data_IF_047499610693
#
_entry.id   IF_047499610693
#
_cell.length_a   1.000
_cell.length_b   1.000
_cell.length_c   1.000
_cell.angle_alpha   90.00
_cell.angle_beta   90.00
_cell.angle_gamma   90.00
#
_symmetry.space_group_name_H-M   'P 1'
#
loop_
_entity.id
_entity.type
_entity.pdbx_description
1 polymer ?
#
# COMPACT_ATOMS: atom_id res chain seq x y z
N UNK A 1 12.75 8.28 84.06
CA UNK A 1 12.70 6.65 83.62
C UNK A 1 11.43 6.93 82.81
N UNK A 2 11.12 5.95 81.23
CA UNK A 2 10.02 5.89 80.44
C UNK A 2 9.96 6.45 79.77
N UNK A 3 10.88 6.59 78.27
CA UNK A 3 10.62 6.76 76.91
C UNK A 3 11.62 5.99 75.96
N UNK A 4 11.91 4.94 76.56
CA UNK A 4 13.18 4.44 75.72
C UNK A 4 12.00 2.62 75.06
N UNK A 5 10.86 2.31 75.75
CA UNK A 5 10.26 1.30 75.19
C UNK A 5 9.18 1.75 73.87
N UNK A 6 8.91 2.79 73.60
CA UNK A 6 7.96 2.67 72.32
C UNK A 6 8.80 3.26 70.91
N UNK A 7 9.70 3.55 70.86
CA UNK A 7 10.47 3.03 69.96
C UNK A 7 11.13 2.05 69.01
N UNK A 8 11.66 0.63 69.76
CA UNK A 8 11.75 -0.50 69.92
C UNK A 8 10.08 -1.12 68.88
N UNK A 9 9.36 -1.02 69.19
CA UNK A 9 8.08 -2.01 69.26
C UNK A 9 7.80 -1.68 67.74
N UNK A 10 7.46 -0.17 67.35
CA UNK A 10 7.24 0.38 66.17
C UNK A 10 8.36 -0.23 65.10
N UNK A 11 9.88 0.01 64.73
CA UNK A 11 10.32 -0.68 64.43
C UNK A 11 10.36 -2.24 63.95
N UNK A 12 9.40 -2.67 65.43
CA UNK A 12 9.95 -4.34 64.93
C UNK A 12 8.59 -4.78 64.06
N UNK A 13 7.66 -3.78 64.33
CA UNK A 13 6.10 -3.83 63.34
C UNK A 13 6.70 -3.65 61.89
N UNK A 14 7.21 -2.64 61.87
CA UNK A 14 7.51 -2.10 60.58
C UNK A 14 8.28 -3.27 59.44
N UNK A 15 9.53 -3.66 60.20
CA UNK A 15 10.05 -5.23 59.81
C UNK A 15 9.45 -6.39 59.83
N UNK A 16 8.41 -6.68 60.50
CA UNK A 16 7.50 -7.91 60.10
C UNK A 16 6.43 -7.13 58.80
N UNK A 17 6.33 -6.12 58.89
CA UNK A 17 5.76 -5.69 57.32
C UNK A 17 6.43 -5.78 56.37
N UNK A 18 7.51 -5.49 56.28
CA UNK A 18 8.80 -5.83 55.25
C UNK A 18 8.67 -6.93 54.58
N UNK A 19 8.92 -7.91 55.40
CA UNK A 19 9.02 -9.35 55.32
C UNK A 19 7.98 -9.60 54.89
N UNK A 20 6.59 -9.73 55.58
CA UNK A 20 5.98 -10.13 55.03
C UNK A 20 4.94 -9.20 53.34
N UNK A 21 5.82 -8.34 53.21
CA UNK A 21 5.72 -8.13 52.25
C UNK A 21 6.88 -8.92 50.95
N UNK A 22 7.74 -9.06 51.42
CA UNK A 22 8.64 -9.91 50.78
C UNK A 22 7.97 -11.29 50.70
N UNK A 23 7.53 -11.82 51.19
CA UNK A 23 7.42 -13.18 51.51
C UNK A 23 6.06 -13.42 50.46
N UNK A 24 5.26 -12.32 50.35
CA UNK A 24 3.96 -12.37 49.54
C UNK A 24 4.67 -11.66 47.87
N UNK A 25 5.64 -11.33 47.88
CA UNK A 25 6.00 -10.68 46.05
C UNK A 25 6.63 -12.29 45.81
N UNK A 26 7.72 -13.20 46.85
CA UNK A 26 7.87 -14.81 46.40
C UNK A 26 7.03 -15.54 46.23
N UNK A 27 6.13 -15.26 46.74
CA UNK A 27 4.59 -15.99 46.63
C UNK A 27 3.42 -15.88 45.34
N UNK A 28 3.39 -14.47 45.16
CA UNK A 28 3.46 -14.14 43.47
C UNK A 28 3.85 -14.56 42.50
N UNK A 29 5.43 -14.44 42.70
CA UNK A 29 6.14 -14.87 41.43
C UNK A 29 6.58 -16.22 41.32
N UNK A 30 6.27 -17.22 42.39
CA UNK A 30 6.21 -18.50 42.49
C UNK A 30 4.62 -18.81 41.67
N UNK A 31 4.00 -18.46 41.94
CA UNK A 31 2.35 -18.42 41.15
C UNK A 31 2.25 -18.02 39.73
N UNK A 32 3.03 -17.52 39.46
CA UNK A 32 3.05 -16.81 38.23
C UNK A 32 4.27 -18.06 37.45
N UNK A 33 5.57 -17.92 37.68
CA UNK A 33 6.29 -19.42 37.30
C UNK A 33 5.43 -20.32 37.23
N UNK A 34 4.63 -21.15 38.01
CA UNK A 34 3.58 -22.27 38.05
C UNK A 34 2.75 -21.79 36.91
N UNK A 35 1.66 -20.78 36.61
CA UNK A 35 1.27 -20.90 35.65
C UNK A 35 1.70 -20.43 34.31
N UNK A 36 3.13 -19.92 34.42
CA UNK A 36 3.64 -20.18 32.94
C UNK A 36 4.25 -21.72 32.48
N UNK A 37 4.18 -22.14 33.61
CA UNK A 37 4.85 -23.40 33.04
C UNK A 37 3.76 -24.86 33.21
N UNK A 38 2.80 -24.63 33.30
CA UNK A 38 0.91 -24.87 32.74
C UNK A 38 0.67 -24.42 31.89
N UNK A 39 1.25 -23.48 31.44
CA UNK A 39 0.73 -23.07 29.89
C UNK A 39 1.28 -23.73 28.98
N UNK A 40 0.99 -24.88 28.49
CA UNK A 40 1.20 -25.41 27.26
C UNK A 40 0.89 -24.65 26.41
N UNK A 41 1.90 -24.16 25.59
CA UNK A 41 0.95 -23.57 24.17
C UNK A 41 -0.02 -23.78 23.48
N UNK A 42 -0.95 -23.47 23.94
CA UNK A 42 -2.61 -23.79 23.21
C UNK A 42 -1.88 -23.82 21.58
N UNK A 43 -2.06 -24.78 20.86
CA UNK A 43 -1.66 -25.49 19.35
C UNK A 43 -2.97 -24.62 19.06
N UNK A 44 -3.02 -22.98 18.42
CA UNK A 44 -4.10 -22.84 18.08
C UNK A 44 -4.25 -22.85 16.42
N UNK A 45 -4.85 -24.02 15.73
CA UNK A 45 -5.25 -24.73 14.89
C UNK A 45 -5.54 -23.99 13.94
N UNK A 46 -4.56 -22.81 12.95
CA UNK A 46 -4.47 -22.04 11.84
C UNK A 46 -5.37 -22.08 11.05
N UNK A 47 -6.23 -22.94 10.81
CA UNK A 47 -7.47 -23.52 9.55
C UNK A 47 -8.29 -22.78 10.38
N UNK A 48 -8.44 -23.24 11.67
CA UNK A 48 -9.87 -22.79 12.08
C UNK A 48 -9.60 -21.36 12.20
N UNK A 49 -8.60 -21.17 12.77
CA UNK A 49 -8.13 -19.48 13.03
C UNK A 49 -8.86 -18.95 11.81
N UNK A 50 -8.23 -19.32 10.70
CA UNK A 50 -8.39 -18.61 8.92
C UNK A 50 -9.68 -18.55 9.00
N UNK A 51 -10.47 -19.64 9.03
CA UNK A 51 -12.26 -19.81 8.87
C UNK A 51 -12.85 -18.76 9.95
N UNK A 52 -12.50 -18.54 11.34
CA UNK A 52 -12.91 -17.93 12.04
C UNK A 52 -12.83 -16.19 11.90
N UNK A 53 -11.46 -16.18 11.55
CA UNK A 53 -10.92 -14.52 10.69
C UNK A 53 -11.99 -14.10 9.32
N UNK A 54 -12.21 -15.38 8.67
CA UNK A 54 -12.78 -14.91 7.32
C UNK A 54 -13.97 -15.23 7.50
N UNK A 55 -14.68 -15.52 8.99
CA UNK A 55 -16.40 -15.28 8.78
C UNK A 55 -16.38 -14.07 9.47
N UNK A 56 -17.15 -13.00 8.37
CA UNK A 56 -17.56 -12.14 9.29
C UNK A 56 -18.52 -11.30 10.50
N UNK A 57 -19.73 -12.60 10.03
CA UNK A 57 -20.87 -12.72 11.51
C UNK A 57 -19.85 -13.07 12.96
N UNK A 58 -19.25 -13.85 13.01
CA UNK A 58 -17.89 -14.89 14.05
C UNK A 58 -16.89 -13.49 14.36
N UNK A 59 -16.31 -12.60 13.22
CA UNK A 59 -15.21 -11.56 13.56
C UNK A 59 -16.48 -10.71 14.24
N UNK A 60 -17.21 -10.03 13.82
CA UNK A 60 -18.01 -8.98 14.75
C UNK A 60 -18.16 -9.68 15.71
N UNK A 61 -18.90 -10.80 16.20
CA UNK A 61 -19.06 -11.18 17.46
C UNK A 61 -18.13 -11.27 18.54
N UNK A 62 -17.12 -11.84 17.98
CA UNK A 62 -15.81 -11.37 19.01
C UNK A 62 -15.57 -10.31 19.07
N UNK A 63 -15.08 -9.60 18.11
CA UNK A 63 -15.12 -7.64 18.37
C UNK A 63 -15.80 -7.02 19.65
N UNK A 64 -17.33 -7.61 19.17
CA UNK A 64 -18.11 -7.12 20.18
C UNK A 64 -17.89 -7.92 21.45
N UNK A 65 -17.89 -8.75 21.37
CA UNK A 65 -16.93 -9.70 22.91
C UNK A 65 -16.25 -9.27 23.60
N UNK A 66 -15.00 -8.92 22.83
CA UNK A 66 -14.02 -8.58 23.67
C UNK A 66 -13.89 -6.61 23.88
N UNK A 67 -14.91 -6.23 23.32
CA UNK A 67 -14.68 -4.32 23.23
C UNK A 67 -13.83 -4.15 22.34
N UNK A 68 -13.52 -4.90 21.40
CA UNK A 68 -12.34 -4.00 20.71
C UNK A 68 -12.53 -3.98 19.50
N UNK A 69 -12.83 -3.11 19.01
CA UNK A 69 -14.20 -3.07 17.76
C UNK A 69 -12.96 -3.21 16.64
N UNK A 70 -11.80 -3.25 16.55
CA UNK A 70 -10.91 -3.17 15.64
C UNK A 70 -9.86 -3.74 15.43
N UNK A 71 -9.20 -4.63 14.75
CA UNK A 71 -7.82 -5.66 15.00
C UNK A 71 -6.81 -4.44 14.40
N UNK A 72 -6.36 -3.68 15.54
CA UNK A 72 -5.57 -3.16 15.86
C UNK A 72 -4.20 -4.23 16.27
N UNK A 73 -2.88 -4.07 15.96
CA UNK A 73 -1.77 -4.52 17.28
C UNK A 73 -1.63 -3.85 18.65
N UNK A 74 -1.65 -4.63 19.72
CA UNK A 74 -1.59 -4.30 21.21
C UNK A 74 -1.07 -3.16 21.14
N UNK A 75 0.53 -2.66 20.80
CA UNK A 75 0.92 -1.33 20.94
C UNK A 75 0.15 -0.80 20.08
N UNK A 76 -0.43 -0.66 19.24
CA UNK A 76 -0.92 0.61 18.36
C UNK A 76 -2.50 0.34 19.24
N UNK A 77 -2.79 -0.31 19.70
CA UNK A 77 -4.59 -0.04 20.20
C UNK A 77 -3.57 0.44 21.89
N UNK A 78 -2.79 0.84 22.18
CA UNK A 78 -2.48 1.31 23.83
C UNK A 78 -2.26 2.47 23.12
N UNK A 79 -1.86 3.09 21.80
CA UNK A 79 -1.25 4.62 21.40
C UNK A 79 -2.86 4.77 20.67
N UNK A 80 -3.73 4.51 20.37
CA UNK A 80 -5.14 4.67 19.63
C UNK A 80 -5.25 4.87 21.19
N UNK A 81 -5.72 4.63 21.87
CA UNK A 81 -6.35 4.26 23.52
C UNK A 81 -6.13 5.69 24.40
N UNK A 82 -4.67 5.96 23.85
CA UNK A 82 -4.12 7.07 24.54
C UNK A 82 -4.61 8.43 23.91
N UNK A 83 -4.49 8.53 22.71
CA UNK A 83 -4.39 9.45 21.67
C UNK A 83 -6.16 9.63 22.12
N UNK A 84 -6.79 8.74 21.14
CA UNK A 84 -8.13 9.23 21.40
C UNK A 84 -9.09 9.11 22.67
N UNK A 85 -8.51 8.10 23.49
CA UNK A 85 -9.35 8.55 24.91
C UNK A 85 -9.19 9.84 25.63
N UNK A 86 -7.67 10.88 25.28
CA UNK A 86 -7.85 12.10 25.56
C UNK A 86 -8.69 12.90 24.99
N UNK A 87 -8.80 12.70 23.44
CA UNK A 87 -9.81 13.74 22.81
C UNK A 87 -11.16 12.98 22.92
N UNK A 88 -11.75 12.09 23.64
CA UNK A 88 -13.20 11.58 23.98
C UNK A 88 -13.00 12.00 25.59
N UNK A 89 -11.79 12.26 25.95
CA UNK A 89 -12.40 13.19 27.79
C UNK A 89 -12.72 14.27 27.52
N UNK A 90 -11.93 15.21 26.52
CA UNK A 90 -12.41 16.07 26.51
C UNK A 90 -13.22 16.83 26.01
N UNK A 91 -13.68 16.19 25.00
CA UNK A 91 -15.31 16.15 24.35
C UNK A 91 -16.06 15.42 25.02
N UNK A 92 -16.12 14.89 26.21
CA UNK A 92 -17.13 14.51 27.48
C UNK A 92 -16.88 15.67 28.48
N UNK A 93 -15.59 16.23 28.91
CA UNK A 93 -15.62 17.58 29.90
C UNK A 93 -16.65 19.13 29.06
N UNK A 94 -16.49 18.59 27.94
CA UNK A 94 -16.94 20.11 27.57
C UNK A 94 -17.27 20.28 26.06
N UNK A 95 -18.38 19.31 25.23
CA UNK A 95 -19.17 19.08 23.97
C UNK A 95 -18.50 20.40 23.11
N UNK A 96 -19.29 21.29 23.64
CA UNK A 96 -19.69 22.37 22.88
C UNK A 96 -18.32 23.29 22.45
N UNK A 97 -17.41 23.42 23.93
CA UNK A 97 -16.17 24.05 23.22
C UNK A 97 -15.13 23.08 22.85
N UNK A 98 -15.13 21.83 22.46
CA UNK A 98 -14.27 20.85 21.93
C UNK A 98 -14.91 20.99 20.41
N UNK A 99 -16.23 21.18 19.77
CA UNK A 99 -16.60 21.48 18.51
C UNK A 99 -16.93 23.15 18.11
N UNK A 100 -16.10 23.17 19.00
CA UNK A 100 -15.48 25.09 18.47
C UNK A 100 -14.02 25.32 18.46
N UNK A 101 -13.46 24.32 19.03
CA UNK A 101 -11.95 24.23 18.46
C UNK A 101 -11.00 23.35 17.82
N UNK A 102 -11.75 22.47 17.69
CA UNK A 102 -11.41 21.39 16.72
C UNK A 102 -12.40 20.38 15.50
N UNK A 103 -13.64 21.54 15.43
CA UNK A 103 -14.65 20.76 14.53
C UNK A 103 -15.08 19.54 14.67
N UNK A 104 -16.46 19.42 13.92
CA UNK A 104 -16.92 17.82 13.51
C UNK A 104 -16.58 16.94 13.45
N UNK A 105 -15.58 16.93 12.22
CA UNK A 105 -14.66 15.87 11.64
C UNK A 105 -13.93 15.60 12.51
N UNK A 106 -13.29 16.45 13.87
CA UNK A 106 -12.35 15.78 14.56
C UNK A 106 -13.20 14.63 15.63
N UNK A 107 -14.29 15.07 15.22
CA UNK A 107 -15.33 13.85 16.66
C UNK A 107 -16.08 12.82 15.45
N UNK A 108 -16.29 13.14 14.26
CA UNK A 108 -16.60 11.91 13.81
C UNK A 108 -15.83 11.11 12.77
N UNK A 109 -14.56 11.36 12.68
CA UNK A 109 -13.50 10.52 12.70
C UNK A 109 -12.72 10.01 13.50
N UNK A 110 -13.27 10.03 14.91
CA UNK A 110 -12.52 9.57 16.07
C UNK A 110 -12.82 7.99 15.90
N UNK A 111 -12.26 6.94 16.12
CA UNK A 111 -11.95 5.65 15.56
C UNK A 111 -12.78 5.30 17.08
N UNK A 112 -12.91 5.43 17.99
CA UNK A 112 -13.83 4.88 19.13
C UNK A 112 -15.57 5.74 19.55
N UNK A 113 -15.69 6.51 18.78
CA UNK A 113 -17.23 6.47 18.79
C UNK A 113 -18.17 5.60 18.66
N UNK A 114 -18.91 5.66 19.55
CA UNK A 114 -20.21 5.00 19.32
C UNK A 114 -21.45 5.39 19.00
N UNK A 115 -22.57 4.84 18.75
CA UNK A 115 -23.74 4.83 17.98
C UNK A 115 -24.60 5.88 18.62
N UNK A 116 -24.22 5.75 20.13
CA UNK A 116 -24.78 6.56 21.01
C UNK A 116 -24.51 7.66 21.25
N UNK A 117 -23.15 7.67 21.50
CA UNK A 117 -22.05 9.58 21.32
C UNK A 117 -22.57 9.88 19.93
N UNK A 118 -22.58 9.54 18.70
CA UNK A 118 -23.17 9.87 17.60
C UNK A 118 -24.32 10.22 17.42
N UNK A 119 -25.09 9.62 17.93
CA UNK A 119 -26.51 10.42 17.65
C UNK A 119 -27.13 11.67 19.26
N UNK A 120 -26.18 11.90 20.15
CA UNK A 120 -26.20 12.75 21.11
C UNK A 120 -25.40 14.23 20.53
N UNK A 121 -24.91 13.64 19.80
CA UNK A 121 -23.44 14.55 19.22
C UNK A 121 -24.25 15.23 18.26
N UNK A 122 -24.97 14.45 17.34
CA UNK A 122 -25.71 14.64 15.86
C UNK A 122 -26.86 15.83 16.28
N UNK A 123 -27.67 15.31 17.92
CA UNK A 123 -29.00 16.29 17.41
C UNK A 123 -28.50 17.61 18.38
N UNK A 124 -27.52 17.74 19.17
CA UNK A 124 -27.39 18.54 20.02
C UNK A 124 -25.87 19.53 19.86
N UNK A 125 -24.85 18.92 19.51
CA UNK A 125 -23.68 19.56 19.35
C UNK A 125 -23.71 19.99 17.54
N UNK A 126 -24.06 19.00 16.71
CA UNK A 126 -23.15 19.19 15.55
C UNK A 126 -23.50 20.55 14.81
N UNK A 127 -24.52 21.15 15.46
CA UNK A 127 -25.03 22.67 14.73
C UNK A 127 -23.78 23.80 15.09
N UNK A 128 -22.93 23.38 16.23
CA UNK A 128 -22.08 24.35 16.47
C UNK A 128 -20.51 24.66 15.80
N UNK A 129 -20.11 23.39 15.29
CA UNK A 129 -19.12 22.81 14.32
C UNK A 129 -19.48 23.27 13.10
N UNK A 130 -20.69 23.20 12.32
CA UNK A 130 -21.49 23.51 10.84
C UNK A 130 -20.64 24.84 10.05
N UNK A 131 -20.37 25.48 11.32
CA UNK A 131 -20.02 26.90 10.21
C UNK A 131 -18.78 26.69 10.34
N UNK A 132 -17.29 25.95 10.90
CA UNK A 132 -16.17 25.67 10.48
C UNK A 132 -16.04 24.26 9.17
N UNK A 133 -17.24 23.61 8.55
CA UNK A 133 -16.89 22.96 8.01
C UNK A 133 -17.96 22.86 6.95
N UNK A 134 -18.48 24.15 6.71
CA UNK A 134 -19.12 24.62 5.47
C UNK A 134 -18.74 23.69 4.09
N UNK A 135 -19.27 22.80 3.55
CA UNK A 135 -19.43 21.65 2.47
C UNK A 135 -19.57 20.38 2.91
N UNK A 136 -19.68 19.92 4.15
CA UNK A 136 -19.32 18.20 4.21
C UNK A 136 -20.52 18.39 5.17
N UNK A 137 -21.44 17.19 4.81
CA UNK A 137 -22.45 16.91 5.11
C UNK A 137 -21.94 15.33 6.25
N UNK A 138 -22.59 15.69 6.82
CA UNK A 138 -22.30 14.39 8.21
C UNK A 138 -22.13 12.83 7.52
N UNK A 139 -22.56 12.47 6.53
CA UNK A 139 -22.06 11.51 5.91
C UNK A 139 -21.12 11.27 5.23
N UNK A 140 -20.32 12.73 5.04
CA UNK A 140 -18.85 12.55 4.39
C UNK A 140 -17.82 12.50 5.88
N UNK A 141 -18.33 13.31 6.64
CA UNK A 141 -17.20 13.21 7.72
C UNK A 141 -17.56 11.94 8.41
N UNK A 142 -18.27 10.72 8.53
CA UNK A 142 -18.69 9.62 9.31
C UNK A 142 -18.16 8.53 7.96
N UNK A 143 -17.94 8.85 6.60
CA UNK A 143 -17.71 7.64 5.72
C UNK A 143 -16.20 7.84 6.12
N UNK A 144 -15.32 9.06 6.38
CA UNK A 144 -14.07 9.13 6.40
C UNK A 144 -13.67 8.65 7.89
N UNK A 145 -14.00 8.05 8.79
CA UNK A 145 -14.05 7.31 9.97
C UNK A 145 -13.49 5.92 9.67
N UNK A 146 -12.03 6.06 10.18
CA UNK A 146 -10.68 4.99 9.86
C UNK A 146 -11.25 3.62 10.34
N UNK A 147 -12.21 3.16 10.96
CA UNK A 147 -13.31 2.37 11.11
C UNK A 147 -13.64 1.66 10.03
N UNK A 148 -14.27 2.89 9.50
CA UNK A 148 -14.73 1.70 7.58
C UNK A 148 -13.74 1.09 7.41
N UNK A 149 -12.69 0.96 7.28
CA UNK A 149 -11.30 0.18 6.65
C UNK A 149 -11.70 -1.24 7.28
N UNK A 150 -12.29 -1.55 8.39
CA UNK A 150 -12.25 -2.85 8.78
C UNK A 150 -13.58 -3.43 9.26
N UNK A 151 -14.40 -2.57 9.45
CA UNK A 151 -15.74 -3.15 9.86
C UNK A 151 -16.76 -1.75 9.30
N UNK A 152 -18.07 -2.10 8.89
CA UNK A 152 -19.18 -1.12 8.32
C UNK A 152 -20.08 -0.88 9.68
N UNK A 153 -20.01 -1.75 10.61
CA UNK A 153 -21.13 -1.97 11.53
C UNK A 153 -21.61 0.14 11.83
N UNK A 154 -20.93 0.69 12.25
CA UNK A 154 -20.79 1.83 12.92
C UNK A 154 -21.75 2.75 11.89
N UNK A 155 -21.16 2.96 10.15
CA UNK A 155 -21.88 3.73 8.86
C UNK A 155 -23.04 3.13 8.72
N UNK A 156 -23.51 1.84 9.06
CA UNK A 156 -24.66 1.24 8.58
C UNK A 156 -25.59 2.13 9.80
N UNK A 157 -25.21 1.73 11.08
CA UNK A 157 -25.63 2.08 12.34
C UNK A 157 -26.52 3.97 11.94
N UNK A 158 -25.05 4.47 11.70
CA UNK A 158 -25.42 5.88 11.32
C UNK A 158 -26.33 5.96 10.08
N UNK A 159 -26.40 6.02 9.39
CA UNK A 159 -27.45 5.74 7.87
C UNK A 159 -28.69 5.46 8.30
N UNK A 160 -28.85 4.12 9.01
CA UNK A 160 -29.86 3.70 9.34
C UNK A 160 -30.74 4.95 10.32
N UNK A 161 -29.66 5.98 11.37
CA UNK A 161 -30.33 6.46 12.30
C UNK A 161 -30.91 7.48 11.43
N UNK A 162 -30.14 8.41 11.19
CA UNK A 162 -30.14 9.15 9.60
C UNK A 162 -31.37 9.06 8.90
N UNK A 163 -31.26 8.04 8.21
CA UNK A 163 -33.14 7.48 7.59
C UNK A 163 -34.12 7.70 8.91
N UNK A 164 -34.05 7.07 10.09
CA UNK A 164 -35.34 7.53 10.82
C UNK A 164 -35.43 9.13 11.35
N UNK A 165 -34.78 9.30 11.72
CA UNK A 165 -34.88 11.12 11.98
C UNK A 165 -35.79 11.75 10.47
N UNK A 166 -35.38 11.54 10.20
CA UNK A 166 -36.07 11.89 8.58
C UNK A 166 -37.38 11.68 7.63
N UNK A 167 -38.15 10.62 9.07
CA UNK A 167 -39.42 10.48 8.73
C UNK A 167 -40.10 11.73 8.61
N UNK A 168 -40.22 13.23 7.99
CA UNK A 168 -41.67 14.19 7.72
C UNK A 168 -40.40 15.06 7.63
N UNK A 169 -39.57 15.69 6.81
CA UNK A 169 -38.55 16.21 6.15
C UNK A 169 -37.15 15.36 5.01
N UNK A 170 -37.59 15.97 3.63
CA UNK A 170 -37.05 15.69 2.58
C UNK A 170 -36.50 13.97 2.43
N UNK A 171 -36.98 13.23 2.17
CA UNK A 171 -36.19 11.83 1.58
C UNK A 171 -34.91 12.11 1.11
N UNK A 172 -34.27 13.06 0.30
CA UNK A 172 -33.36 13.48 -0.29
C UNK A 172 -32.13 13.33 0.78
N UNK A 173 -32.10 13.89 2.14
CA UNK A 173 -31.37 14.72 3.31
C UNK A 173 -30.34 13.41 3.60
N UNK A 174 -30.25 12.32 2.96
CA UNK A 174 -28.94 11.47 3.18
C UNK A 174 -28.27 11.53 2.27
N UNK A 175 -28.65 11.71 1.00
CA UNK A 175 -28.36 11.72 0.03
C UNK A 175 -27.71 12.63 0.08
N UNK A 176 -25.81 13.18 0.21
CA UNK A 176 -25.12 14.56 0.14
C UNK A 176 -25.80 15.05 -1.01
N UNK A 177 -25.53 16.77 -0.44
CA UNK A 177 -25.53 17.90 -1.91
C UNK A 177 -24.81 17.03 -3.07
N UNK A 178 -23.72 16.72 -2.73
CA UNK A 178 -22.66 16.24 -3.28
C UNK A 178 -21.79 15.25 -3.00
N UNK A 179 -22.14 13.70 -3.49
CA UNK A 179 -21.81 12.68 -2.72
C UNK A 179 -20.10 12.15 -3.24
N UNK A 180 -19.94 12.85 -3.37
CA UNK A 180 -18.11 13.05 -3.86
C UNK A 180 -17.04 12.71 -2.81
N UNK A 181 -17.07 13.38 -1.67
CA UNK A 181 -16.12 13.00 -0.38
C UNK A 181 -16.93 12.04 0.11
N UNK A 182 -17.88 11.72 0.44
CA UNK A 182 -18.96 10.16 0.69
C UNK A 182 -17.85 8.88 -0.16
N UNK A 183 -18.09 9.14 -1.15
CA UNK A 183 -17.59 7.80 -2.08
C UNK A 183 -16.03 7.47 -2.22
N UNK A 184 -15.55 9.15 -1.88
CA UNK A 184 -13.85 9.18 -2.06
C UNK A 184 -12.98 8.67 -1.06
N UNK A 185 -14.20 8.59 -0.01
CA UNK A 185 -13.32 8.01 1.91
C UNK A 185 -13.81 6.86 1.30
N UNK A 186 -15.21 6.24 1.07
CA UNK A 186 -15.49 4.75 0.65
C UNK A 186 -14.57 4.01 -0.17
N UNK A 187 -13.68 4.70 -1.14
CA UNK A 187 -12.99 4.41 -2.49
C UNK A 187 -11.41 4.34 -1.38
N UNK A 188 -11.34 5.10 -0.85
CA UNK A 188 -9.82 5.13 0.02
C UNK A 188 -9.79 4.36 1.38
N UNK A 189 -10.86 3.89 1.66
CA UNK A 189 -11.11 2.86 2.68
C UNK A 189 -10.27 0.92 2.28
N UNK A 190 -10.47 1.08 1.26
CA UNK A 190 -10.34 -0.28 0.37
C UNK A 190 -11.56 -1.21 0.96
N UNK A 191 -12.64 -1.05 1.26
CA UNK A 191 -13.77 -2.05 1.76
C UNK A 191 -14.92 -2.30 1.49
N UNK A 192 -14.54 -3.38 0.55
CA UNK A 192 -15.67 -4.02 -0.24
C UNK A 192 -17.08 -4.14 0.24
N UNK A 193 -16.84 -4.48 1.27
CA UNK A 193 -18.55 -4.55 2.48
C UNK A 193 -18.84 -2.94 2.40
N UNK A 194 -17.98 -2.06 2.56
CA UNK A 194 -18.70 -1.02 2.91
C UNK A 194 -19.07 -0.13 1.84
N UNK A 195 -18.31 -0.65 0.56
CA UNK A 195 -18.96 -0.49 -0.82
C UNK A 195 -19.72 -0.85 -1.07
N UNK A 196 -20.25 -1.97 -1.23
CA UNK A 196 -21.48 -3.08 -0.93
C UNK A 196 -22.77 -2.25 -0.49
N UNK A 197 -22.07 -2.20 0.62
CA UNK A 197 -23.16 -1.56 1.83
C UNK A 197 -24.05 -0.16 0.89
N UNK A 198 -23.05 1.03 0.77
CA UNK A 198 -22.93 2.32 0.49
C UNK A 198 -23.55 2.39 -0.45
N UNK A 199 -23.60 1.72 -2.11
CA UNK A 199 -24.45 1.69 -2.93
C UNK A 199 -25.79 0.89 -2.87
N UNK A 200 -26.55 0.37 -1.68
CA UNK A 200 -27.49 0.24 -1.45
C UNK A 200 -28.62 1.42 -0.53
N UNK A 201 -27.24 2.18 -0.56
CA UNK A 201 -27.95 3.35 1.08
C UNK A 201 -27.85 4.72 -0.07
N UNK A 202 -26.87 4.82 -0.98
CA UNK A 202 -27.00 6.30 -1.92
C UNK A 202 -26.79 6.45 -3.20
N UNK A 203 -26.77 7.03 -4.32
CA UNK A 203 -27.02 6.74 -5.56
C UNK A 203 -25.26 7.03 -6.12
N UNK A 204 -25.04 5.85 -6.88
CA UNK A 204 -23.69 6.25 -7.83
C UNK A 204 -23.25 7.44 -8.46
N UNK A 205 -22.18 7.83 -8.50
CA UNK A 205 -21.76 8.99 -8.88
C UNK A 205 -22.34 8.96 -10.35
N UNK A 206 -22.33 10.28 -11.12
CA UNK A 206 -22.05 10.72 -12.39
C UNK A 206 -20.92 9.88 -12.85
N UNK A 207 -20.84 10.17 -14.50
CA UNK A 207 -19.48 9.74 -15.22
C UNK A 207 -18.64 10.57 -14.86
N UNK A 208 -18.36 11.49 -13.81
CA UNK A 208 -17.39 12.15 -13.62
C UNK A 208 -17.34 11.90 -12.10
N UNK A 209 -17.96 11.70 -11.27
CA UNK A 209 -17.58 10.96 -10.06
C UNK A 209 -16.61 9.68 -10.09
N UNK A 210 -17.27 8.55 -11.11
CA UNK A 210 -17.11 7.38 -11.67
C UNK A 210 -15.33 7.21 -12.04
N UNK A 211 -15.01 8.24 -12.86
CA UNK A 211 -13.50 8.61 -12.87
C UNK A 211 -12.46 8.89 -11.50
N UNK A 212 -13.12 9.85 -10.88
CA UNK A 212 -13.14 10.36 -9.65
C UNK A 212 -12.54 8.43 -8.75
N UNK A 213 -13.51 7.90 -8.81
CA UNK A 213 -13.53 6.84 -8.06
C UNK A 213 -11.93 5.71 -8.38
N UNK A 214 -12.24 5.48 -9.66
CA UNK A 214 -11.21 4.87 -10.09
C UNK A 214 -10.09 5.67 -9.81
N UNK A 215 -9.37 6.58 -10.02
CA UNK A 215 -8.55 7.72 -9.50
C UNK A 215 -8.16 7.20 -8.71
N UNK A 216 -9.05 6.81 -7.35
CA UNK A 216 -8.79 7.15 -6.07
C UNK A 216 -8.18 5.79 -5.72
N UNK A 217 -9.19 4.37 -6.35
CA UNK A 217 -8.74 3.37 -5.58
C UNK A 217 -7.41 2.46 -6.47
N UNK A 218 -6.96 2.98 -7.40
CA UNK A 218 -5.95 2.72 -8.05
C UNK A 218 -4.93 3.90 -8.20
N UNK A 219 -4.87 4.87 -7.55
CA UNK A 219 -3.64 6.09 -7.03
C UNK A 219 -3.08 5.46 -5.94
N UNK A 220 -2.09 5.07 -6.04
CA UNK A 220 -1.27 4.66 -4.73
C UNK A 220 -1.47 5.38 -3.48
N UNK A 221 -1.37 4.48 -2.47
CA UNK A 221 -2.09 4.91 -0.84
C UNK A 221 -1.28 6.50 -0.73
N UNK A 222 -2.02 7.18 -0.60
CA UNK A 222 -1.43 8.78 -0.14
C UNK A 222 -1.33 8.60 1.43
N UNK A 223 -0.54 8.40 1.81
CA UNK A 223 0.04 8.59 3.53
C UNK A 223 -0.43 10.07 3.81
N UNK A 224 -2.25 9.47 4.51
CA UNK A 224 -2.58 10.79 5.27
C UNK A 224 -2.02 10.85 6.22
N UNK A 225 -1.43 12.25 6.39
CA UNK A 225 -0.93 12.33 7.95
C UNK A 225 -1.41 12.13 9.22
N UNK A 226 -2.79 12.54 8.62
CA UNK A 226 -3.96 12.48 10.24
C UNK A 226 -3.91 10.58 10.41
N UNK A 227 -3.80 9.80 9.79
CA UNK A 227 -3.71 8.11 10.03
C UNK A 227 -2.51 7.73 10.40
N UNK A 228 -1.35 8.24 10.04
CA UNK A 228 -0.01 7.89 10.32
C UNK A 228 0.46 8.15 11.57
N UNK A 229 0.34 9.42 12.11
CA UNK A 229 0.48 10.28 13.58
C UNK A 229 -0.83 9.49 14.66
N UNK A 230 -1.39 8.81 14.60
CA UNK A 230 -2.78 8.83 15.68
C UNK A 230 -3.02 7.37 15.93
N UNK A 231 -2.54 6.44 15.11
CA UNK A 231 -2.35 4.84 15.22
C UNK A 231 -3.20 4.33 14.55
N UNK A 232 -2.60 3.41 12.98
CA UNK A 232 -2.31 2.40 12.54
C UNK A 232 -4.19 1.47 12.64
N UNK A 233 -4.78 2.15 12.11
CA UNK A 233 -6.07 1.24 11.21
C UNK A 233 -5.16 1.33 9.38
N UNK A 234 -4.76 0.11 9.11
CA UNK A 234 -3.73 0.53 7.88
C UNK A 234 -5.35 -0.06 6.78
N UNK A 235 -5.03 0.93 5.73
CA UNK A 235 -5.96 0.57 4.76
C UNK A 235 -5.85 -1.22 4.23
N UNK A 236 -6.84 -2.00 4.33
CA UNK A 236 -6.62 -3.21 4.00
C UNK A 236 -5.74 -3.15 2.25
N UNK A 237 -4.92 -4.31 1.94
CA UNK A 237 -3.46 -3.80 0.75
C UNK A 237 -4.53 -5.37 0.22
N UNK A 238 -4.39 -4.93 -1.59
CA UNK A 238 -4.88 -5.47 -2.57
C UNK A 238 -6.25 -4.62 -3.56
N UNK A 239 -6.36 -5.38 -4.16
CA UNK A 239 -7.46 -4.47 -5.24
C UNK A 239 -8.91 -5.09 -5.17
N UNK A 240 -9.55 -5.57 -3.99
CA UNK A 240 -10.91 -6.49 -4.10
C UNK A 240 -11.66 -5.19 -4.52
N UNK A 241 -11.23 -4.47 -3.52
CA UNK A 241 -12.33 -3.05 -4.10
C UNK A 241 -12.38 -2.37 -5.62
N UNK A 242 -11.32 -2.32 -5.96
CA UNK A 242 -11.39 -2.25 -7.54
C UNK A 242 -11.83 -3.32 -8.47
N UNK A 243 -12.06 -4.58 -8.21
CA UNK A 243 -12.67 -5.59 -8.74
C UNK A 243 -13.93 -5.30 -8.50
N UNK A 244 -14.51 -5.22 -7.34
CA UNK A 244 -15.60 -4.87 -7.09
C UNK A 244 -15.82 -3.84 -8.59
N UNK A 245 -15.48 -2.27 -8.17
CA UNK A 245 -15.96 -1.44 -8.80
C UNK A 245 -15.84 -1.43 -10.14
N UNK A 246 -15.05 -2.10 -10.98
CA UNK A 246 -14.66 -2.45 -12.15
C UNK A 246 -15.80 -3.52 -12.89
N UNK A 247 -16.21 -4.44 -12.53
CA UNK A 247 -17.11 -5.24 -12.10
C UNK A 247 -18.62 -4.31 -12.30
N UNK A 248 -19.36 -3.32 -11.22
CA UNK A 248 -20.32 -2.62 -11.42
C UNK A 248 -19.98 -1.97 -12.55
N UNK A 249 -18.98 -1.27 -12.94
CA UNK A 249 -18.83 -0.07 -13.94
C UNK A 249 -19.22 -0.64 -15.32
N UNK A 250 -18.95 -2.03 -15.45
CA UNK A 250 -19.41 -2.84 -16.75
C UNK A 250 -21.21 -2.64 -16.69
N UNK A 251 -21.49 -2.85 -15.80
CA UNK A 251 -23.48 -2.93 -15.86
C UNK A 251 -23.86 -1.37 -15.61
N UNK A 252 -23.10 -0.38 -15.42
CA UNK A 252 -23.61 0.88 -15.08
C UNK A 252 -22.79 1.45 -16.47
N UNK A 253 -22.41 1.42 -16.91
CA UNK A 253 -21.59 2.13 -18.64
C UNK A 253 -21.23 0.91 -19.40
N UNK A 254 -22.46 0.54 -20.23
CA UNK A 254 -21.34 -0.52 -21.06
C UNK A 254 -20.97 -0.04 -21.80
N UNK A 255 -21.23 0.69 -22.57
CA UNK A 255 -20.78 1.31 -23.71
C UNK A 255 -19.62 2.41 -23.48
N UNK A 256 -18.88 2.31 -22.31
CA UNK A 256 -17.76 2.57 -22.07
C UNK A 256 -16.94 4.23 -22.10
N UNK A 257 -17.89 5.63 -21.18
CA UNK A 257 -17.41 6.45 -21.12
C UNK A 257 -16.50 7.12 -20.46
N UNK A 258 -15.31 6.24 -20.81
CA UNK A 258 -13.34 6.36 -20.66
C UNK A 258 -13.35 6.55 -19.49
N UNK A 259 -14.08 5.30 -18.43
CA UNK A 259 -13.95 5.84 -16.95
C UNK A 259 -12.58 5.70 -16.54
N UNK A 260 -11.71 4.96 -16.97
CA UNK A 260 -9.73 4.66 -17.37
C UNK A 260 -9.38 5.82 -17.48
N UNK A 261 -9.75 6.76 -18.20
CA UNK A 261 -9.03 8.13 -18.37
C UNK A 261 -8.13 8.55 -17.21
N UNK A 262 -8.57 8.67 -16.39
CA UNK A 262 -8.34 9.17 -15.01
C UNK A 262 -7.18 8.39 -14.26
N UNK A 263 -6.86 6.99 -14.66
CA UNK A 263 -6.26 5.64 -13.82
C UNK A 263 -4.95 6.30 -14.95
N UNK A 264 -4.04 6.75 -14.07
CA UNK A 264 -2.60 7.26 -14.46
C UNK A 264 -1.61 5.88 -14.41
N UNK A 265 -1.79 5.28 -15.64
CA UNK A 265 -1.32 3.63 -15.97
C UNK A 265 0.22 3.98 -15.82
N UNK A 266 0.64 5.02 -16.01
CA UNK A 266 2.07 5.72 -16.16
C UNK A 266 2.46 5.70 -14.72
N UNK A 267 2.05 5.91 -13.68
CA UNK A 267 2.27 6.11 -12.21
C UNK A 267 2.55 4.41 -11.66
N UNK A 268 1.23 4.14 -12.27
CA UNK A 268 1.19 2.03 -11.58
C UNK A 268 2.44 1.50 -12.18
N UNK A 269 2.99 1.70 -13.62
CA UNK A 269 4.07 0.97 -13.79
C UNK A 269 5.44 1.36 -13.31
N UNK A 270 5.31 2.82 -13.21
CA UNK A 270 6.91 3.44 -12.94
C UNK A 270 6.85 3.58 -11.32
N UNK A 271 5.53 2.73 -10.58
CA UNK A 271 5.65 2.69 -8.41
C UNK A 271 5.88 0.92 -8.58
N UNK A 272 5.87 0.16 -10.19
CA UNK A 272 5.94 -1.62 -9.58
C UNK A 272 4.19 -2.00 -8.81
N UNK A 273 3.31 -1.00 -9.20
CA UNK A 273 1.63 -1.51 -8.83
C UNK A 273 1.18 -2.96 -9.63
N UNK A 274 1.66 -3.69 -9.70
CA UNK A 274 1.41 -4.92 -10.54
C UNK A 274 0.36 -5.67 -10.27
N UNK A 275 -0.35 -5.82 -9.65
CA UNK A 275 -1.55 -5.74 -8.69
C UNK A 275 -2.66 -5.48 -9.06
N UNK A 276 -2.84 -3.79 -9.50
CA UNK A 276 -4.30 -2.76 -9.89
C UNK A 276 -3.97 -3.22 -11.29
N UNK A 277 -2.53 -3.42 -12.09
CA UNK A 277 -2.57 -3.50 -13.26
C UNK A 277 -3.08 -4.51 -13.98
N UNK A 278 -2.77 -5.69 -13.35
CA UNK A 278 -3.13 -7.18 -13.32
C UNK A 278 -4.81 -7.06 -13.23
N UNK A 279 -5.03 -6.53 -12.17
CA UNK A 279 -6.75 -6.35 -11.52
C UNK A 279 -7.34 -5.14 -13.04
N UNK A 280 -7.01 -4.90 -13.78
CA UNK A 280 -7.68 -3.72 -14.45
C UNK A 280 -7.84 -4.80 -15.87
N UNK A 281 -6.29 -5.07 -16.19
CA UNK A 281 -6.55 -6.01 -17.12
C UNK A 281 -7.54 -7.38 -17.11
N UNK A 282 -7.36 -7.79 -16.29
CA UNK A 282 -8.16 -8.62 -16.23
C UNK A 282 -9.99 -8.75 -15.99
N UNK A 283 -10.18 -7.47 -15.59
CA UNK A 283 -11.84 -7.30 -15.19
C UNK A 283 -12.58 -6.04 -16.26
N UNK A 284 -11.50 -5.13 -16.89
CA UNK A 284 -11.57 -4.17 -18.23
C UNK A 284 -10.47 -4.31 -19.24
N UNK A 285 -9.89 -5.25 -19.49
CA UNK A 285 -8.89 -5.40 -20.78
C UNK A 285 -9.67 -5.17 -22.26
N UNK A 286 -10.48 -5.89 -22.10
CA UNK A 286 -11.28 -5.59 -22.98
C UNK A 286 -12.04 -4.40 -23.78
N UNK A 287 -11.50 -3.53 -22.75
CA UNK A 287 -12.47 -1.85 -22.85
C UNK A 287 -10.98 -1.04 -22.87
N UNK A 288 -9.71 -1.19 -21.80
CA UNK A 288 -8.91 -0.47 -21.95
C UNK A 288 -7.37 -1.49 -22.25
N UNK A 289 -7.02 -1.24 -23.36
CA UNK A 289 -5.68 -1.77 -23.81
C UNK A 289 -4.32 -0.69 -23.84
N UNK A 290 -3.75 -0.80 -22.88
CA UNK A 290 -2.68 1.00 -22.72
C UNK A 290 -1.90 0.46 -24.12
N UNK A 291 -1.72 1.39 -24.89
CA UNK A 291 -0.86 1.30 -26.28
C UNK A 291 0.46 1.63 -26.00
N UNK A 292 0.21 2.98 -24.89
CA UNK A 292 1.60 4.07 -24.49
C UNK A 292 2.69 3.76 -24.45
N UNK A 293 3.39 3.71 -25.42
CA UNK A 293 5.02 3.23 -25.23
C UNK A 293 5.49 3.94 -24.26
N UNK A 294 4.81 4.89 -23.68
CA UNK A 294 5.49 5.89 -22.22
C UNK A 294 5.61 4.97 -21.11
N UNK A 295 4.58 3.83 -21.13
CA UNK A 295 4.56 3.20 -19.74
C UNK A 295 5.46 2.40 -19.48
N UNK A 296 5.85 2.34 -20.57
CA UNK A 296 7.55 0.82 -20.67
C UNK A 296 8.63 1.92 -20.53
N UNK A 297 8.96 2.88 -21.01
CA UNK A 297 9.86 4.07 -20.76
C UNK A 297 10.10 4.24 -19.38
N UNK A 298 8.56 4.49 -18.78
CA UNK A 298 8.58 4.95 -17.11
C UNK A 298 8.81 3.51 -16.51
N UNK A 299 8.05 2.52 -16.79
CA UNK A 299 8.38 1.14 -15.45
C UNK A 299 10.26 1.03 -15.81
N UNK A 300 10.81 1.18 -17.00
CA UNK A 300 11.82 1.15 -16.80
C UNK A 300 13.11 2.10 -16.26
N UNK A 301 12.74 3.12 -16.52
CA UNK A 301 13.44 4.19 -15.71
C UNK A 301 13.30 4.13 -14.18
N UNK A 302 12.09 3.56 -13.59
CA UNK A 302 11.77 3.45 -12.20
C UNK A 302 12.72 1.83 -11.72
N UNK A 303 13.21 1.10 -12.83
CA UNK A 303 13.40 -0.33 -12.61
C UNK A 303 12.39 -1.25 -12.01
N UNK A 304 11.09 -1.22 -12.38
CA UNK A 304 10.20 -1.89 -12.03
C UNK A 304 10.10 -3.50 -13.25
N UNK A 305 10.57 -4.24 -12.82
CA UNK A 305 11.18 -5.82 -13.73
C UNK A 305 9.38 -5.80 -13.71
N UNK A 306 8.53 -6.12 -12.47
CA UNK A 306 7.33 -6.78 -13.01
C UNK A 306 6.30 -5.96 -13.71
N UNK A 307 6.59 -4.84 -13.86
CA UNK A 307 5.41 -4.15 -14.56
C UNK A 307 5.87 -3.92 -16.00
N UNK A 308 7.45 -4.37 -16.07
CA UNK A 308 7.66 -4.66 -17.31
C UNK A 308 7.58 -5.64 -17.97
N UNK A 309 7.57 -6.65 -17.38
CA UNK A 309 6.81 -7.97 -17.57
C UNK A 309 5.54 -8.43 -17.83
N UNK A 310 5.01 -7.26 -17.10
CA UNK A 310 3.76 -7.54 -17.03
C UNK A 310 3.35 -6.55 -18.54
N UNK A 311 3.73 -5.44 -18.71
CA UNK A 311 3.50 -4.66 -19.79
C UNK A 311 4.05 -5.58 -21.25
N UNK A 312 4.76 -6.04 -21.08
CA UNK A 312 5.45 -6.87 -22.45
C UNK A 312 4.52 -8.17 -22.92
N UNK A 313 4.21 -9.30 -21.28
CA UNK A 313 4.34 -10.39 -21.94
C UNK A 313 2.57 -10.66 -22.24
N UNK A 314 1.45 -9.52 -21.52
CA UNK A 314 -0.06 -9.44 -20.85
C UNK A 314 0.02 -8.34 -22.08
N UNK A 315 0.42 -7.34 -22.26
CA UNK A 315 -0.57 -6.32 -22.67
C UNK A 315 0.20 -5.62 -24.06
N UNK A 316 1.36 -6.69 -24.48
CA UNK A 316 1.95 -6.98 -25.60
C UNK A 316 2.76 -5.71 -25.72
N UNK A 317 2.93 -5.05 -25.19
CA UNK A 317 3.95 -3.38 -25.62
C UNK A 317 5.26 -4.23 -25.62
N UNK A 318 6.23 -3.35 -27.02
CA UNK A 318 6.63 -4.31 -27.58
C UNK A 318 8.02 -3.31 -26.07
N UNK A 319 8.91 -3.95 -25.92
CA UNK A 319 10.85 -2.83 -25.25
C UNK A 319 11.13 -2.37 -26.66
N UNK A 320 10.57 -1.44 -26.87
CA UNK A 320 11.48 -0.82 -28.17
C UNK A 320 12.97 -0.33 -28.16
N UNK A 321 13.71 0.14 -29.24
CA UNK A 321 14.35 0.83 -28.79
C UNK A 321 14.94 1.71 -27.88
N UNK A 322 14.17 2.88 -28.13
CA UNK A 322 14.34 4.02 -26.75
C UNK A 322 13.72 3.56 -25.52
N UNK A 323 13.08 2.43 -25.14
CA UNK A 323 13.25 1.84 -23.70
C UNK A 323 14.17 1.14 -23.41
N UNK A 324 15.33 0.43 -24.40
CA UNK A 324 16.29 -0.15 -24.65
C UNK A 324 17.55 1.05 -23.88
N UNK A 325 17.33 2.13 -24.29
CA UNK A 325 18.69 3.05 -24.05
C UNK A 325 18.91 3.62 -22.93
N UNK A 326 17.03 3.93 -22.41
CA UNK A 326 17.04 4.43 -20.99
C UNK A 326 17.13 3.09 -19.67
N UNK A 327 16.71 1.81 -20.08
CA UNK A 327 17.37 1.10 -19.89
C UNK A 327 19.19 0.85 -19.38
N UNK A 328 19.53 1.59 -20.30
CA UNK A 328 21.13 1.22 -20.33
C UNK A 328 21.82 2.25 -19.37
N UNK A 329 20.92 3.75 -19.36
CA UNK A 329 21.25 4.79 -18.69
C UNK A 329 20.74 4.71 -17.38
N UNK A 330 20.32 3.71 -16.65
CA UNK A 330 20.16 3.30 -15.01
C UNK A 330 21.07 2.86 -14.66
N UNK A 331 22.20 2.57 -15.40
CA UNK A 331 23.54 2.29 -14.81
C UNK A 331 23.49 1.13 -13.89
N UNK A 332 22.75 -0.06 -14.08
CA UNK A 332 22.03 -0.88 -13.26
C UNK A 332 22.29 -2.21 -14.19
N UNK A 333 23.62 -2.87 -13.78
CA UNK A 333 23.67 -4.29 -14.84
C UNK A 333 22.67 -5.52 -14.24
N UNK A 334 22.66 -5.62 -12.81
CA UNK A 334 21.60 -6.38 -12.25
C UNK A 334 20.55 -6.19 -12.92
N UNK A 335 19.63 -5.26 -13.31
CA UNK A 335 18.22 -4.78 -13.63
C UNK A 335 18.23 -4.82 -15.47
N UNK A 336 19.40 -4.77 -15.94
CA UNK A 336 19.20 -5.19 -17.42
C UNK A 336 19.63 -6.74 -17.81
N UNK A 337 19.86 -7.24 -17.01
CA UNK A 337 20.39 -8.75 -17.50
C UNK A 337 18.60 -9.03 -17.01
N UNK A 338 18.00 -8.87 -15.67
CA UNK A 338 16.59 -8.80 -15.58
C UNK A 338 15.68 -9.00 -16.84
N UNK A 339 16.13 -7.50 -17.20
CA UNK A 339 14.98 -6.86 -18.46
C UNK A 339 15.44 -8.14 -19.31
N UNK A 340 16.58 -8.42 -19.74
CA UNK A 340 16.86 -9.44 -21.32
C UNK A 340 16.26 -10.62 -20.76
N UNK A 341 15.92 -11.37 -19.39
CA UNK A 341 15.27 -12.36 -19.27
C UNK A 341 13.96 -12.04 -19.37
N UNK A 342 13.75 -11.44 -19.92
CA UNK A 342 11.98 -11.96 -20.08
C UNK A 342 11.78 -11.95 -21.34
N UNK A 343 12.96 -11.63 -22.29
CA UNK A 343 13.14 -11.84 -23.76
C UNK A 343 14.29 -11.85 -24.53
N UNK A 344 15.18 -13.57 -23.92
CA UNK A 344 16.21 -13.69 -24.00
C UNK A 344 16.84 -13.50 -25.63
N UNK A 345 15.61 -13.74 -26.18
CA UNK A 345 15.75 -15.09 -28.09
C UNK A 345 15.90 -13.09 -28.79
N UNK A 346 15.40 -11.96 -28.10
CA UNK A 346 15.63 -10.37 -28.52
C UNK A 346 17.37 -9.98 -28.69
N UNK A 347 18.29 -10.95 -28.42
CA UNK A 347 19.72 -10.63 -28.81
C UNK A 347 20.16 -8.92 -28.25
N UNK A 348 19.41 -8.78 -27.36
CA UNK A 348 19.21 -7.22 -27.29
C UNK A 348 20.68 -6.70 -26.17
N UNK A 349 21.19 -8.23 -25.53
CA UNK A 349 22.34 -7.20 -24.45
C UNK A 349 23.55 -7.02 -24.99
N UNK A 350 23.53 -7.64 -26.65
CA UNK A 350 24.29 -7.03 -27.47
C UNK A 350 24.61 -6.10 -28.33
N UNK A 351 23.46 -5.51 -28.53
CA UNK A 351 23.19 -3.93 -29.19
C UNK A 351 23.11 -3.05 -27.62
N UNK A 352 22.99 -3.65 -26.13
CA UNK A 352 23.35 -2.73 -25.36
C UNK A 352 24.49 -2.22 -24.88
N UNK A 353 25.22 -3.59 -25.08
CA UNK A 353 26.45 -3.61 -24.73
C UNK A 353 27.15 -2.98 -25.73
N UNK A 354 27.17 -2.83 -27.03
CA UNK A 354 27.96 -1.74 -28.15
C UNK A 354 27.73 -0.47 -28.15
N UNK A 355 25.94 -0.13 -27.65
CA UNK A 355 26.11 1.30 -26.95
C UNK A 355 26.56 1.91 -25.76
N UNK A 356 26.79 1.19 -24.87
CA UNK A 356 27.18 1.52 -23.88
C UNK A 356 28.59 1.81 -23.91
N UNK A 357 29.76 0.67 -24.38
CA UNK A 357 30.99 0.81 -24.79
C UNK A 357 31.45 2.30 -25.75
N UNK A 358 30.41 2.31 -26.43
CA UNK A 358 30.28 3.84 -27.64
C UNK A 358 30.43 4.95 -26.45
N UNK A 359 31.51 6.05 -27.75
CA UNK A 359 31.55 7.70 -27.28
C UNK A 359 30.16 8.23 -26.93
N UNK A 360 29.29 7.65 -27.71
CA UNK A 360 27.99 8.11 -27.69
C UNK A 360 27.29 8.18 -26.26
N UNK A 361 27.35 7.37 -25.21
CA UNK A 361 27.01 6.89 -23.95
C UNK A 361 27.24 7.87 -22.98
N UNK A 362 28.69 8.53 -22.82
CA UNK A 362 28.91 9.55 -22.00
C UNK A 362 28.14 11.18 -22.22
N UNK A 363 27.43 11.04 -23.00
CA UNK A 363 26.87 12.13 -23.27
C UNK A 363 25.54 12.61 -23.22
N UNK A 364 24.86 11.10 -22.71
CA UNK A 364 23.35 10.81 -22.44
C UNK A 364 22.73 11.50 -20.85
N UNK A 365 21.60 11.55 -20.87
CA UNK A 365 21.38 12.33 -19.64
C UNK A 365 21.09 11.04 -18.50
N UNK A 366 21.92 10.67 -17.97
CA UNK A 366 22.12 9.99 -16.61
C UNK A 366 20.88 10.14 -15.51
N UNK A 367 19.88 9.54 -15.56
CA UNK A 367 18.79 10.40 -14.68
C UNK A 367 19.18 10.00 -13.11
N UNK A 368 19.85 9.18 -12.70
CA UNK A 368 20.39 9.13 -11.29
C UNK A 368 21.25 9.07 -10.48
N UNK A 369 22.14 9.78 -11.09
CA UNK A 369 23.86 9.94 -10.65
C UNK A 369 23.95 11.26 -10.05
N UNK A 370 24.22 11.55 -8.37
CA UNK A 370 24.85 12.63 -8.25
C UNK A 370 26.33 13.42 -8.16
N UNK A 371 26.80 11.70 -8.52
CA UNK A 371 28.81 11.61 -9.07
C UNK A 371 29.00 11.07 -10.55
N UNK A 372 30.00 12.27 -10.86
CA UNK A 372 30.22 11.70 -12.61
C UNK A 372 30.58 10.63 -12.90
N UNK A 373 30.89 9.65 -12.00
CA UNK A 373 31.59 8.23 -12.40
C UNK A 373 30.94 7.17 -12.37
N UNK A 374 29.80 6.84 -11.80
CA UNK A 374 29.02 5.82 -11.61
C UNK A 374 28.33 5.13 -13.15
N UNK A 375 28.86 5.59 -14.52
CA UNK A 375 28.47 5.14 -15.75
C UNK A 375 29.96 4.19 -16.05
N UNK A 376 31.28 5.35 -15.62
CA UNK A 376 32.50 4.61 -15.56
C UNK A 376 32.46 3.27 -15.13
N UNK A 377 32.36 3.16 -13.98
CA UNK A 377 32.03 1.56 -13.14
C UNK A 377 31.35 0.82 -13.79
N UNK A 378 30.26 1.18 -14.27
CA UNK A 378 28.83 0.42 -14.85
C UNK A 378 29.60 0.02 -16.38
N UNK A 379 30.30 0.50 -16.75
CA UNK A 379 30.79 0.35 -18.11
C UNK A 379 32.21 -0.74 -17.43
N UNK A 380 32.53 -0.57 -17.06
CA UNK A 380 33.73 -1.43 -16.60
C UNK A 380 33.20 -2.83 -16.60
N UNK A 381 31.95 -2.96 -15.51
CA UNK A 381 31.45 -3.71 -15.16
C UNK A 381 30.47 -4.80 -16.28
N UNK A 382 29.89 -4.01 -16.91
CA UNK A 382 29.58 -4.68 -18.25
C UNK A 382 30.45 -4.70 -19.63
N UNK A 383 31.60 -4.07 -19.32
CA UNK A 383 32.81 -4.92 -20.18
C UNK A 383 33.62 -5.51 -19.81
N UNK A 384 33.08 -6.51 -18.53
CA UNK A 384 33.84 -7.88 -18.00
C UNK A 384 33.12 -8.85 -18.42
N UNK A 385 31.41 -8.53 -18.22
CA UNK A 385 30.46 -9.47 -18.85
C UNK A 385 31.07 -9.63 -20.15
N UNK A 386 30.71 -8.60 -20.98
CA UNK A 386 31.02 -9.11 -22.63
C UNK A 386 32.09 -9.91 -22.56
N UNK A 387 33.67 -10.03 -21.90
CA UNK A 387 34.73 -10.39 -22.19
C UNK A 387 33.91 -11.85 -21.89
N UNK A 388 33.36 -12.26 -20.62
CA UNK A 388 32.68 -13.55 -20.02
C UNK A 388 31.95 -14.19 -20.95
N UNK A 389 31.18 -13.41 -21.72
CA UNK A 389 30.02 -13.71 -23.00
C UNK A 389 30.80 -13.80 -24.47
N UNK A 390 32.12 -14.05 -24.47
CA UNK A 390 32.34 -13.93 -25.68
C UNK A 390 32.21 -12.63 -26.63
N UNK A 391 31.72 -11.85 -26.25
CA UNK A 391 31.07 -10.71 -27.22
C UNK A 391 32.11 -9.75 -27.78
N UNK A 392 33.12 -9.90 -27.32
CA UNK A 392 34.31 -8.63 -28.09
C UNK A 392 35.28 -9.79 -28.64
N UNK A 393 35.16 -9.04 -29.98
CA UNK A 393 36.20 -9.60 -30.60
C UNK A 393 37.64 -8.60 -31.18
N UNK A 394 38.84 -9.50 -31.07
CA UNK A 394 40.20 -8.23 -31.01
C UNK A 394 40.01 -7.27 -31.36
N UNK A 395 39.28 -6.95 -32.23
CA UNK A 395 38.93 -5.67 -33.21
C UNK A 395 38.55 -4.45 -32.09
N UNK A 396 37.18 -5.33 -31.65
CA UNK A 396 36.21 -4.04 -31.04
C UNK A 396 37.14 -4.07 -29.75
N UNK A 397 38.02 -5.50 -29.16
CA UNK A 397 38.74 -5.15 -28.13
C UNK A 397 39.80 -3.76 -27.89
N UNK A 398 40.29 -3.89 -29.79
CA UNK A 398 41.38 -3.05 -29.26
C UNK A 398 40.76 -1.53 -29.82
N UNK A 399 39.78 -1.19 -30.35
CA UNK A 399 38.70 -0.14 -30.44
C UNK A 399 38.01 0.73 -29.15
N UNK A 400 37.76 -0.17 -28.25
CA UNK A 400 37.07 -0.11 -27.25
C UNK A 400 38.62 0.40 -25.93
N UNK A 401 39.80 -0.38 -25.95
CA UNK A 401 41.11 -0.14 -25.45
C UNK A 401 41.54 1.35 -25.89
N UNK A 402 41.33 1.73 -27.12
CA UNK A 402 41.99 2.99 -27.50
C UNK A 402 41.02 4.09 -27.32
N UNK A 403 39.96 3.93 -27.19
CA UNK A 403 39.07 4.59 -27.02
C UNK A 403 38.72 5.24 -28.78
N UNK A 404 39.02 4.55 -29.55
CA UNK A 404 38.64 4.87 -30.84
C UNK A 404 37.05 5.07 -31.08
N UNK A 405 36.51 5.82 -32.08
CA UNK A 405 35.06 5.94 -32.08
C UNK A 405 35.13 4.59 -33.55
N UNK A 406 34.06 4.05 -32.87
CA UNK A 406 33.40 3.09 -33.68
C UNK A 406 31.98 3.28 -34.07
N UNK A 407 31.39 3.47 -35.00
CA UNK A 407 29.82 3.56 -35.49
C UNK A 407 29.98 2.32 -36.06
N UNK A 408 28.29 1.99 -34.75
CA UNK A 408 27.38 1.20 -35.23
C UNK A 408 26.66 0.78 -36.00
N UNK A 409 26.02 0.08 -36.76
CA UNK A 409 25.28 -0.16 -37.92
C UNK A 409 25.20 -1.44 -37.99
N UNK A 410 23.95 -1.84 -37.42
CA UNK A 410 23.28 -3.04 -37.84
C UNK A 410 23.18 -3.54 -38.98
N UNK A 411 23.90 -4.51 -39.71
CA UNK A 411 23.56 -4.56 -41.01
C UNK A 411 22.66 -5.72 -41.59
N UNK A 412 22.45 -6.50 -40.68
CA UNK A 412 21.30 -7.37 -40.49
C UNK A 412 20.45 -7.97 -39.06
N UNK A 413 19.84 -8.56 -38.50
CA UNK A 413 19.38 -9.19 -37.38
C UNK A 413 19.68 -10.47 -37.21
N UNK A 414 20.12 -11.03 -38.49
CA UNK A 414 21.04 -12.47 -37.98
C UNK A 414 22.57 -12.62 -37.95
N UNK A 415 22.79 -11.28 -38.31
CA UNK A 415 24.40 -11.89 -37.07
C UNK A 415 24.17 -11.39 -35.35
N UNK A 416 22.66 -10.83 -35.23
CA UNK A 416 22.90 -10.84 -33.43
C UNK A 416 22.61 -12.58 -32.91
N UNK A 417 21.96 -12.89 -33.90
CA UNK A 417 21.41 -14.53 -33.79
C UNK A 417 22.96 -15.58 -33.84
N UNK A 418 23.44 -15.11 -34.63
CA UNK A 418 24.36 -16.20 -34.72
C UNK A 418 25.57 -16.21 -34.18
N UNK A 419 25.90 -15.07 -33.09
CA UNK A 419 26.54 -14.87 -31.52
C UNK A 419 26.00 -16.17 -31.02
N UNK A 420 24.50 -15.82 -30.33
CA UNK A 420 23.91 -16.71 -29.79
C UNK A 420 23.46 -18.31 -30.13
N UNK A 421 23.75 -18.41 -31.46
CA UNK A 421 23.24 -19.90 -32.06
C UNK A 421 24.78 -20.81 -32.07
N UNK A 422 26.21 -19.93 -32.43
CA UNK A 422 26.91 -21.07 -31.86
C UNK A 422 27.54 -21.44 -30.37
N UNK A 423 26.32 -20.66 -29.54
CA UNK A 423 26.67 -21.53 -28.21
C UNK A 423 25.63 -22.38 -27.84
N UNK A 424 24.54 -22.82 -29.06
CA UNK A 424 23.60 -23.96 -28.90
C UNK A 424 24.07 -25.21 -29.51
N UNK A 425 25.41 -26.03 -29.63
CA UNK A 425 26.12 -26.70 -29.76
C UNK A 425 25.79 -27.73 -28.36
N UNK A 426 24.69 -28.59 -28.16
CA UNK A 426 24.32 -29.40 -27.46
C UNK A 426 24.64 -29.53 -26.02
N UNK A 427 25.28 -29.03 -25.78
CA UNK A 427 25.78 -28.84 -23.78
C UNK A 427 25.46 -28.07 -23.27
N UNK A 428 24.49 -27.98 -22.93
CA UNK A 428 23.87 -27.07 -21.80
C UNK A 428 24.33 -25.65 -21.36
N UNK A 429 25.08 -24.85 -22.02
CA UNK A 429 25.69 -23.80 -21.90
C UNK A 429 25.38 -22.40 -22.31
N UNK A 430 23.84 -22.06 -22.52
CA UNK A 430 23.56 -20.64 -21.93
C UNK A 430 24.11 -20.95 -20.14
N UNK A 431 25.35 -20.09 -19.94
CA UNK A 431 25.34 -20.06 -18.49
C UNK A 431 24.12 -19.95 -18.04
N UNK A 432 23.94 -20.82 -16.75
CA UNK A 432 22.99 -20.43 -15.46
C UNK A 432 23.81 -19.67 -14.80
N UNK A 433 23.23 -18.42 -14.78
CA UNK A 433 23.77 -17.29 -13.94
C UNK A 433 23.35 -17.73 -12.63
N UNK A 434 24.09 -18.73 -11.57
CA UNK A 434 24.20 -19.13 -10.75
C UNK A 434 24.98 -17.90 -10.12
N UNK A 435 23.75 -17.24 -9.11
CA UNK A 435 24.09 -16.49 -8.35
C UNK A 435 24.25 -17.32 -6.89
N UNK A 436 25.48 -17.55 -6.94
CA UNK A 436 25.63 -18.51 -5.23
C UNK A 436 26.56 -17.20 -4.48
N UNK A 437 26.18 -16.29 -3.68
CA UNK A 437 26.36 -15.46 -2.22
C UNK A 437 27.94 -15.12 -2.76
N UNK A 438 28.14 -13.89 -2.25
CA UNK A 438 28.96 -12.89 -2.38
C UNK A 438 28.84 -12.75 -0.43
N UNK A 439 29.30 -13.73 0.06
CA UNK A 439 29.76 -13.24 1.38
C UNK A 439 30.99 -14.17 1.19
N UNK A 440 32.16 -13.45 1.31
CA UNK A 440 33.68 -14.05 2.60
C UNK A 440 34.05 -12.70 3.03
#
# INVERSE_FOLDING_TARGET
MDNNNNNNESQVEEEKQKQRQLDLQQLFKQQQQQQRQQRQPIKIDQVICKRVWNNVVIRRLIYSKIRECVPISEENRVKLKSHFALAMQQYKTDPHRFVQLEGNRRFYQCPVITVDLFKVHYQYFHKYGAALESGYDVIDLVSGNPRNMVDTWFFRKVCEFLKGNNKGKDKDMIIPKSPFYTWDNIMVSNNVELYNYAKTVMPMPDTKGLKQMLYVVTSPPRAIPHYSSYGTITRPSGTKLLKALLQDLRLIDPQETQWLEWCDYGQLAAKGLTDIMETIHKYAGDYYVPTYNVFMVQAIQNKQIESIRFLYKVNKMPIGQRSMYEAAHTCDLPFLIALHNIEPEAGRLYTLFLHVMSSSFSHGPMRFSPHQTHWQTFQQEFYQLGKQLNYIDTNLQHQIDTKQPFKYQPKTIQQHFKIFQQSNVDDSSIPTLSFSSFDD
#
